data_IF_447364540801
#
_entry.id   IF_447364540801
#
_cell.length_a   1.000
_cell.length_b   1.000
_cell.length_c   1.000
_cell.angle_alpha   90.00
_cell.angle_beta   90.00
_cell.angle_gamma   90.00
#
_symmetry.space_group_name_H-M   'P 1'
#
loop_
_entity.id
_entity.type
_entity.pdbx_description
1 polymer ?
#
# COMPACT_ATOMS: atom_id res chain seq x y z
N UNK A 1 0.57 46.82 36.71
CA UNK A 1 0.96 46.18 35.49
C UNK A 1 1.93 44.70 36.18
N UNK A 2 2.50 44.58 37.00
CA UNK A 2 2.86 43.65 37.41
C UNK A 2 2.10 41.98 37.97
N UNK A 3 0.78 42.26 37.96
CA UNK A 3 -0.46 41.15 37.99
C UNK A 3 -0.87 41.06 37.35
N UNK A 4 -0.97 41.63 36.09
CA UNK A 4 -1.76 41.55 34.73
C UNK A 4 -0.64 40.59 33.79
N UNK A 5 0.87 40.85 33.83
CA UNK A 5 1.62 40.70 33.51
C UNK A 5 1.89 38.78 33.55
N UNK A 6 1.52 38.48 35.22
CA UNK A 6 1.98 37.05 35.80
C UNK A 6 0.39 36.35 34.93
N UNK A 7 -0.75 36.94 35.45
CA UNK A 7 -1.94 35.96 34.95
C UNK A 7 -1.86 35.79 32.91
N UNK A 8 -1.58 36.94 32.35
CA UNK A 8 -0.85 36.32 31.11
C UNK A 8 -0.01 34.92 30.92
N UNK A 9 1.30 34.77 31.72
CA UNK A 9 2.18 33.82 31.24
C UNK A 9 1.50 32.77 32.28
N UNK A 10 0.68 32.79 32.90
CA UNK A 10 0.28 31.65 33.68
C UNK A 10 -0.95 31.14 32.73
N UNK A 11 -1.94 31.56 32.07
CA UNK A 11 -2.84 31.63 30.82
C UNK A 11 -1.99 31.03 29.74
N UNK A 12 -0.74 31.49 28.96
CA UNK A 12 -0.08 31.20 27.92
C UNK A 12 0.60 29.52 28.60
N UNK A 13 1.11 29.60 29.90
CA UNK A 13 1.40 28.23 30.57
C UNK A 13 0.40 27.22 29.94
N UNK A 14 -0.76 27.45 30.94
CA UNK A 14 -1.37 26.52 30.41
C UNK A 14 -2.41 25.71 29.31
N UNK A 15 -2.18 26.66 28.26
CA UNK A 15 -2.56 27.08 27.05
C UNK A 15 -1.90 25.54 26.31
N UNK A 16 -0.41 25.93 26.39
CA UNK A 16 0.50 25.18 25.55
C UNK A 16 0.75 23.98 26.41
N UNK A 17 0.64 24.05 27.90
CA UNK A 17 0.18 22.57 28.32
C UNK A 17 -0.90 21.37 28.01
N UNK A 18 -2.20 22.38 27.59
CA UNK A 18 -3.63 21.47 27.43
C UNK A 18 -3.05 21.07 25.82
N UNK A 19 -2.12 22.67 25.16
CA UNK A 19 -1.96 21.65 23.79
C UNK A 19 -1.25 20.21 23.61
N UNK A 20 -0.31 20.38 24.62
CA UNK A 20 0.87 18.78 24.59
C UNK A 20 -0.14 17.82 25.03
N UNK A 21 -0.64 18.14 26.45
CA UNK A 21 -1.58 17.37 26.89
C UNK A 21 -2.69 16.29 25.82
N UNK A 22 -3.20 17.34 24.96
CA UNK A 22 -4.04 16.76 23.84
C UNK A 22 -3.38 15.80 22.68
N UNK A 23 -2.16 16.07 22.48
CA UNK A 23 -1.05 15.40 21.53
C UNK A 23 -0.82 13.89 22.14
N UNK A 24 -1.46 13.46 23.17
CA UNK A 24 -0.83 12.49 24.01
C UNK A 24 -2.11 11.74 24.26
N UNK A 25 -2.83 12.16 25.14
CA UNK A 25 -4.58 12.16 25.29
C UNK A 25 -5.22 11.60 24.09
N UNK A 26 -5.16 10.00 24.27
CA UNK A 26 -5.65 9.40 22.67
C UNK A 26 -7.03 8.83 23.05
N UNK A 27 -7.50 8.82 24.34
CA UNK A 27 -9.07 8.11 24.81
C UNK A 27 -10.15 9.82 25.18
N UNK A 28 -9.19 10.96 25.40
CA UNK A 28 -9.91 11.87 24.89
C UNK A 28 -10.48 12.34 26.86
N UNK A 29 -9.73 11.81 27.64
CA UNK A 29 -10.56 12.10 28.82
C UNK A 29 -9.38 12.92 29.83
N UNK A 30 -8.85 14.31 29.45
CA UNK A 30 -8.04 15.35 30.10
C UNK A 30 -6.69 14.61 30.11
N UNK A 31 -6.10 13.34 30.34
CA UNK A 31 -4.99 13.15 30.76
C UNK A 31 -4.49 12.36 30.40
N UNK A 32 -3.02 12.50 30.40
CA UNK A 32 -2.32 11.45 29.83
C UNK A 32 -1.60 10.42 30.89
N UNK A 33 -2.33 9.04 30.36
CA UNK A 33 -1.49 7.76 31.65
C UNK A 33 -1.49 6.80 30.99
N UNK A 34 -1.60 5.16 31.71
CA UNK A 34 -1.65 4.55 31.17
C UNK A 34 -2.34 3.82 30.27
N UNK A 35 -3.74 4.06 30.41
CA UNK A 35 -4.83 4.49 29.68
C UNK A 35 -4.62 4.71 27.97
N UNK A 36 -3.87 5.82 27.97
CA UNK A 36 -3.84 6.37 26.57
C UNK A 36 -2.52 5.24 25.56
N UNK A 37 -2.04 4.50 26.77
CA UNK A 37 -0.62 4.14 26.38
C UNK A 37 -1.64 2.06 26.17
N UNK A 38 -2.47 2.12 26.94
CA UNK A 38 -3.18 0.89 26.30
C UNK A 38 -4.08 0.95 25.26
N UNK A 39 -4.90 2.23 25.09
CA UNK A 39 -5.52 2.82 23.63
C UNK A 39 -4.43 2.56 22.16
N UNK A 40 -3.45 3.11 22.70
CA UNK A 40 -2.37 2.94 21.62
C UNK A 40 -1.67 1.65 21.05
N UNK A 41 -1.50 0.54 22.29
CA UNK A 41 -1.07 -0.65 21.91
C UNK A 41 -2.56 -1.33 21.55
N UNK A 42 -3.94 -1.01 21.63
CA UNK A 42 -5.07 -1.63 21.05
C UNK A 42 -4.91 -1.15 19.85
N UNK A 43 -4.87 0.06 19.57
CA UNK A 43 -4.77 0.30 18.19
C UNK A 43 -3.54 0.02 17.49
N UNK A 44 -2.64 -0.38 17.80
CA UNK A 44 -1.54 -0.85 16.65
C UNK A 44 -1.67 -2.29 17.01
N UNK A 45 -2.44 -3.42 17.82
CA UNK A 45 -2.68 -4.43 17.64
C UNK A 45 -3.47 -4.78 16.91
N UNK A 46 -4.94 -4.13 17.23
CA UNK A 46 -6.12 -4.47 15.79
C UNK A 46 -5.66 -3.67 14.64
N UNK A 47 -4.78 -2.74 14.37
CA UNK A 47 -4.17 -2.19 13.22
C UNK A 47 -2.93 -2.53 12.66
N UNK A 48 -2.48 -3.37 13.53
CA UNK A 48 -1.09 -4.15 12.88
C UNK A 48 -0.94 -4.99 11.88
N UNK A 49 -2.15 -5.07 11.83
CA UNK A 49 -2.55 -6.18 10.28
C UNK A 49 -3.26 -5.15 9.40
N UNK A 50 -3.43 -3.71 9.34
CA UNK A 50 -3.93 -2.85 8.63
C UNK A 50 -2.71 -1.84 8.34
N UNK A 51 -1.30 -2.15 8.58
CA UNK A 51 -0.38 -1.60 8.46
C UNK A 51 0.10 -0.75 7.14
N UNK A 52 -0.83 -0.71 6.47
CA UNK A 52 -0.38 0.56 5.21
C UNK A 52 -1.71 0.91 5.11
N UNK A 53 -2.02 2.14 5.40
CA UNK A 53 -2.88 3.27 4.96
C UNK A 53 -2.64 3.64 3.58
N UNK A 54 -2.99 2.40 2.81
CA UNK A 54 -3.20 2.55 1.56
C UNK A 54 -4.14 2.73 0.30
N UNK A 55 -4.85 3.14 1.32
CA UNK A 55 -6.56 3.39 0.55
C UNK A 55 -7.49 4.16 1.80
N UNK A 56 -7.39 5.04 1.88
CA UNK A 56 -8.45 5.94 2.75
C UNK A 56 -10.08 6.02 2.38
N UNK A 57 -9.91 4.97 1.14
CA UNK A 57 -11.58 5.11 0.73
C UNK A 57 -12.49 3.67 1.03
N UNK A 58 -13.42 3.93 2.53
CA UNK A 58 -14.03 3.19 2.42
C UNK A 58 -15.07 2.53 2.16
N UNK A 59 -15.29 3.03 0.06
CA UNK A 59 -16.60 2.84 -0.40
C UNK A 59 -16.02 1.51 -0.84
N UNK A 60 -14.97 1.02 -1.11
CA UNK A 60 -15.12 -0.28 -1.98
C UNK A 60 -14.17 -1.18 -1.12
N UNK A 61 -14.36 -2.74 -0.80
CA UNK A 61 -13.16 -3.67 -0.18
C UNK A 61 -11.96 -3.50 -0.47
N UNK A 62 -11.08 -3.46 0.58
CA UNK A 62 -9.64 -3.04 0.51
C UNK A 62 -9.07 -4.48 -0.17
N UNK A 63 -9.62 -5.67 -0.13
CA UNK A 63 -9.41 -6.90 -0.59
C UNK A 63 -9.68 -7.46 -1.26
N UNK A 64 -9.81 -7.48 -2.64
CA UNK A 64 -10.69 -8.06 -4.00
C UNK A 64 -10.64 -9.17 -4.19
N UNK A 65 -11.98 -10.07 -3.79
CA UNK A 65 -11.80 -11.37 -4.33
C UNK A 65 -12.22 -11.90 -5.52
N UNK A 66 -11.20 -12.45 -6.71
CA UNK A 66 -10.98 -12.54 -8.00
C UNK A 66 -12.17 -13.60 -8.14
N UNK A 67 -12.20 -14.82 -7.17
CA UNK A 67 -12.89 -15.57 -7.54
C UNK A 67 -11.65 -16.56 -7.98
N UNK A 68 -10.30 -16.81 -7.48
CA UNK A 68 -9.43 -17.52 -7.98
C UNK A 68 -9.39 -18.63 -7.24
N UNK A 69 -8.86 -19.69 -7.58
CA UNK A 69 -9.30 -21.45 -6.98
C UNK A 69 -8.84 -21.29 -5.53
N UNK A 70 -7.32 -20.86 -5.74
CA UNK A 70 -6.71 -20.89 -3.99
C UNK A 70 -7.78 -19.85 -2.92
N UNK A 71 -8.19 -19.20 -3.31
CA UNK A 71 -9.07 -17.88 -2.32
C UNK A 71 -7.68 -16.83 -2.20
N UNK A 72 -6.95 -16.75 -3.09
CA UNK A 72 -6.22 -15.44 -3.13
C UNK A 72 -6.85 -14.30 -3.20
N UNK A 73 -7.01 -13.23 -2.44
CA UNK A 73 -7.20 -12.26 -2.42
C UNK A 73 -6.79 -10.99 -2.83
N UNK A 74 -6.40 -10.26 -3.29
CA UNK A 74 -5.71 -9.24 -3.96
C UNK A 74 -6.46 -7.84 -3.08
N UNK A 75 -4.80 -6.90 -3.48
CA UNK A 75 -5.45 -5.76 -2.66
C UNK A 75 -6.01 -4.27 -3.49
N UNK A 76 -6.91 -3.76 -3.22
CA UNK A 76 -7.12 -2.60 -4.29
C UNK A 76 -5.88 -1.73 -4.81
N UNK A 77 -4.93 -1.60 -3.91
CA UNK A 77 -3.90 -0.60 -4.26
C UNK A 77 -3.01 -1.12 -4.36
N UNK A 78 -1.60 -0.32 -5.01
CA UNK A 78 -0.01 -0.83 -4.86
C UNK A 78 0.30 -0.58 -3.31
N UNK A 79 1.31 -1.19 -2.81
CA UNK A 79 2.29 -1.25 -1.97
C UNK A 79 2.44 0.77 -1.68
N UNK A 80 1.97 0.94 -0.24
CA UNK A 80 2.29 3.06 -0.47
C UNK A 80 1.33 3.48 -0.92
N UNK A 81 0.04 3.11 -1.96
CA UNK A 81 -0.28 3.85 -2.85
C UNK A 81 -1.56 4.41 -1.55
N UNK A 82 -2.58 5.30 -2.29
CA UNK A 82 -4.10 5.82 -1.83
C UNK A 82 -5.06 5.65 -2.25
N UNK A 83 -4.85 5.38 -3.35
CA UNK A 83 -6.07 4.90 -4.43
C UNK A 83 -5.25 3.78 -5.17
N UNK A 84 -6.76 2.99 -6.21
CA UNK A 84 -6.36 1.83 -7.02
C UNK A 84 -5.61 2.21 -8.35
N UNK A 85 -5.40 3.35 -8.53
CA UNK A 85 -4.22 4.23 -9.99
C UNK A 85 -3.26 4.38 -9.57
N UNK A 86 -2.88 4.42 -8.44
CA UNK A 86 -1.85 5.13 -7.08
C UNK A 86 -0.75 3.79 -7.75
N UNK A 87 0.74 4.55 -7.97
CA UNK A 87 1.87 4.04 -8.16
C UNK A 87 2.30 3.07 -7.22
N UNK A 88 1.87 3.76 -5.95
CA UNK A 88 2.71 3.59 -4.59
C UNK A 88 4.19 3.46 -4.35
N UNK A 89 5.16 2.45 -3.69
CA UNK A 89 6.30 2.34 -3.52
C UNK A 89 7.49 2.17 -4.96
N UNK A 90 7.67 2.13 -4.71
CA UNK A 90 8.91 1.18 -5.55
C UNK A 90 9.92 0.63 -4.37
N UNK A 91 10.23 -0.75 -4.18
CA UNK A 91 10.70 -1.49 -3.06
C UNK A 91 11.77 -3.03 -3.67
N UNK A 92 12.95 -2.70 -3.05
CA UNK A 92 13.86 -3.49 -3.32
C UNK A 92 13.23 -5.08 -2.84
N UNK A 93 13.46 -6.07 -3.79
CA UNK A 93 13.16 -7.63 -3.76
C UNK A 93 12.95 -7.56 -1.92
N UNK A 94 11.85 -8.60 -1.40
CA UNK A 94 11.64 -8.78 -0.42
C UNK A 94 11.55 -8.03 0.77
N UNK A 95 11.50 -6.58 0.10
CA UNK A 95 10.94 -5.46 1.55
C UNK A 95 9.41 -5.64 2.07
N UNK A 96 8.58 -5.81 0.59
CA UNK A 96 7.21 -6.58 1.09
C UNK A 96 6.45 -7.62 1.06
N UNK A 97 6.20 -8.13 2.81
CA UNK A 97 6.37 -9.48 2.95
C UNK A 97 5.04 -10.06 2.04
N UNK A 98 4.04 -9.73 1.98
CA UNK A 98 2.36 -9.33 1.15
C UNK A 98 2.82 -9.51 -0.42
N UNK A 99 4.24 -9.56 -0.90
CA UNK A 99 4.39 -9.93 -2.54
C UNK A 99 3.65 -11.22 -3.37
N UNK A 100 2.98 -11.07 -4.10
CA UNK A 100 2.40 -12.43 -4.56
C UNK A 100 3.49 -13.45 -4.94
N UNK A 101 3.14 -14.78 -4.69
CA UNK A 101 4.21 -15.21 -5.60
C UNK A 101 4.10 -15.86 -6.59
N UNK A 102 4.85 -16.33 -7.65
CA UNK A 102 4.92 -16.41 -9.11
C UNK A 102 3.73 -17.66 -9.52
N UNK A 103 3.45 -18.79 -8.33
CA UNK A 103 2.30 -19.22 -8.66
C UNK A 103 0.93 -18.30 -8.27
N UNK A 104 0.81 -17.28 -7.42
CA UNK A 104 -0.50 -16.29 -7.11
C UNK A 104 -0.38 -15.22 -8.62
N UNK A 105 0.73 -14.99 -8.85
CA UNK A 105 0.98 -14.30 -10.55
C UNK A 105 0.57 -15.45 -11.65
N UNK A 106 0.45 -16.59 -11.47
CA UNK A 106 0.27 -17.31 -12.85
C UNK A 106 -1.45 -17.71 -12.63
N UNK A 107 -1.71 -17.94 -11.11
CA UNK A 107 -3.19 -18.20 -11.38
C UNK A 107 -3.94 -16.71 -11.58
N UNK A 108 -3.28 -15.92 -10.85
CA UNK A 108 -4.27 -14.21 -11.67
C UNK A 108 -4.22 -14.40 -13.36
N UNK A 109 -3.17 -14.87 -13.85
CA UNK A 109 -3.00 -14.72 -15.25
C UNK A 109 -4.30 -15.84 -16.08
N UNK A 110 -3.78 -16.92 -15.47
CA UNK A 110 -4.95 -18.19 -16.03
C UNK A 110 -6.40 -18.21 -15.24
N UNK A 111 -6.63 -17.17 -14.83
CA UNK A 111 -8.11 -17.61 -13.93
C UNK A 111 -8.92 -15.99 -14.31
N UNK A 112 -8.36 -15.09 -14.71
CA UNK A 112 -9.18 -13.94 -14.87
C UNK A 112 -8.70 -13.74 -16.37
N UNK A 113 -9.52 -12.56 -16.83
CA UNK A 113 -9.39 -11.93 -18.09
C UNK A 113 -8.77 -10.11 -18.04
N UNK A 114 -8.01 -9.68 -18.74
CA UNK A 114 -7.23 -8.83 -18.58
C UNK A 114 -7.42 -7.66 -20.02
N UNK A 115 -7.75 -6.47 -19.50
CA UNK A 115 -6.98 -5.23 -20.71
C UNK A 115 -6.91 -4.48 -20.06
N UNK A 116 -5.68 -3.80 -21.22
CA UNK A 116 -5.31 -2.88 -20.83
C UNK A 116 -6.04 -1.32 -21.21
N UNK A 117 -6.30 -0.42 -20.15
CA UNK A 117 -7.22 0.80 -20.00
C UNK A 117 -6.41 1.88 -18.83
N UNK A 118 -7.73 2.83 -19.50
CA UNK A 118 -6.77 4.01 -18.09
C UNK A 118 -8.15 4.35 -16.88
N UNK A 119 -7.59 4.28 -16.16
CA UNK A 119 -8.46 5.03 -14.79
C UNK A 119 -7.94 6.18 -14.20
N UNK A 120 -8.74 6.79 -14.04
CA UNK A 120 -8.69 8.42 -13.22
C UNK A 120 -7.33 9.20 -14.41
N UNK A 121 -6.87 8.82 -15.54
CA UNK A 121 -5.53 9.15 -16.08
C UNK A 121 -4.90 8.49 -16.02
N UNK A 122 -4.71 7.50 -15.34
CA UNK A 122 -3.28 6.64 -15.06
C UNK A 122 -3.85 5.28 -16.22
N UNK A 123 -2.66 5.34 -16.91
CA UNK A 123 -2.42 4.06 -17.89
C UNK A 123 -2.35 2.61 -16.82
N UNK A 124 -2.84 1.48 -17.15
CA UNK A 124 -2.94 0.20 -16.51
C UNK A 124 -3.65 -0.94 -17.14
N UNK A 125 -3.41 -1.87 -16.29
CA UNK A 125 -4.39 -3.12 -16.90
C UNK A 125 -5.03 -3.62 -15.80
N UNK A 126 -6.51 -3.54 -16.14
CA UNK A 126 -7.70 -3.92 -15.26
C UNK A 126 -8.33 -5.84 -15.80
N UNK A 127 -7.78 -6.72 -14.31
CA UNK A 127 -7.89 -7.74 -14.24
C UNK A 127 -9.63 -8.08 -13.92
N UNK A 128 -10.36 -9.33 -13.95
CA UNK A 128 -11.76 -9.50 -13.88
C UNK A 128 -11.58 -11.17 -13.47
N UNK A 129 -12.16 -11.38 -12.17
CA UNK A 129 -12.22 -12.30 -11.90
C UNK A 129 -13.58 -13.05 -12.66
N UNK A 130 -14.02 -14.67 -12.22
CA UNK A 130 -14.81 -15.25 -13.42
C UNK A 130 -16.27 -14.94 -12.11
N UNK A 131 -15.77 -14.62 -11.07
CA UNK A 131 -16.84 -13.95 -9.83
C UNK A 131 -17.52 -12.57 -10.27
N UNK A 132 -16.91 -11.84 -11.51
CA UNK A 132 -17.52 -10.59 -11.57
C UNK A 132 -16.20 -9.29 -11.09
N UNK A 133 -15.70 -10.02 -9.91
CA UNK A 133 -14.38 -9.18 -8.59
C UNK A 133 -13.38 -8.27 -9.99
N UNK A 134 -12.77 -7.00 -9.69
CA UNK A 134 -12.31 -6.89 -10.60
C UNK A 134 -11.07 -5.58 -9.29
N UNK A 135 -9.56 -5.93 -10.35
CA UNK A 135 -8.80 -5.17 -9.95
C UNK A 135 -7.86 -4.37 -10.80
N UNK A 136 -7.54 -3.02 -10.23
CA UNK A 136 -6.65 -2.39 -11.44
C UNK A 136 -5.55 -2.23 -11.48
N UNK A 137 -4.56 -2.35 -11.85
CA UNK A 137 -2.91 -2.31 -11.81
C UNK A 137 -2.38 -1.69 -12.71
N UNK A 138 -1.63 -0.26 -12.19
CA UNK A 138 -1.32 0.58 -12.85
C UNK A 138 0.17 0.65 -13.56
N UNK A 139 -0.13 0.85 -14.47
CA UNK A 139 1.75 1.37 -15.31
C UNK A 139 2.74 1.79 -14.82
N UNK A 140 3.22 1.40 -13.41
CA UNK A 140 3.87 1.74 -12.72
C UNK A 140 5.57 1.94 -13.08
N UNK A 141 5.96 1.32 -14.52
CA UNK A 141 7.55 1.38 -14.39
C UNK A 141 8.26 0.34 -13.33
N UNK A 142 9.51 0.90 -13.59
CA UNK A 142 10.54 0.37 -12.01
C UNK A 142 11.32 1.85 -11.81
N UNK A 143 12.44 1.77 -11.03
CA UNK A 143 12.99 2.31 -10.39
C UNK A 143 14.43 1.96 -10.90
N UNK A 144 15.86 2.00 -11.13
CA UNK A 144 16.94 2.09 -11.71
C UNK A 144 17.68 3.22 -11.11
N UNK A 145 18.97 2.85 -10.25
CA UNK A 145 19.72 3.65 -9.96
C UNK A 145 19.20 5.24 -9.67
N UNK A 146 18.02 5.44 -8.84
CA UNK A 146 17.11 6.74 -8.54
C UNK A 146 16.51 7.33 -9.11
N UNK A 147 16.21 6.55 -11.10
CA UNK A 147 15.33 7.27 -12.08
C UNK A 147 14.30 6.28 -12.51
N UNK A 148 13.22 6.58 -12.60
CA UNK A 148 11.87 6.03 -12.96
C UNK A 148 12.26 5.56 -14.55
N UNK A 149 11.62 4.65 -14.54
CA UNK A 149 12.12 4.19 -16.19
C UNK A 149 10.41 3.23 -16.65
N UNK A 150 9.95 3.51 -17.74
CA UNK A 150 8.81 2.69 -18.84
C UNK A 150 7.14 3.40 -17.96
N UNK A 151 7.20 4.43 -16.89
CA UNK A 151 6.12 4.64 -15.89
C UNK A 151 5.03 4.95 -17.02
N UNK A 152 3.89 4.72 -17.03
CA UNK A 152 3.26 5.17 -17.92
C UNK A 152 2.63 3.88 -19.45
N UNK A 153 3.50 2.80 -19.09
CA UNK A 153 3.79 1.90 -20.43
C UNK A 153 3.83 0.42 -20.03
N UNK A 154 4.94 0.19 -18.89
CA UNK A 154 5.02 -0.81 -18.42
C UNK A 154 4.32 -0.94 -16.38
N UNK A 155 3.40 -1.98 -16.32
CA UNK A 155 3.27 -2.45 -14.96
C UNK A 155 4.34 -3.44 -14.75
N UNK A 156 5.16 -3.00 -13.63
CA UNK A 156 6.39 -3.98 -13.58
C UNK A 156 6.46 -4.30 -12.10
N UNK A 157 6.12 -5.55 -11.20
CA UNK A 157 5.89 -5.63 -10.08
C UNK A 157 6.67 -6.85 -9.58
N UNK A 158 7.02 -7.03 -8.40
CA UNK A 158 8.03 -8.12 -8.02
C UNK A 158 7.09 -9.46 -7.40
N UNK A 159 7.64 -10.49 -7.79
CA UNK A 159 6.91 -11.44 -7.10
C UNK A 159 7.99 -11.73 -5.51
N UNK A 160 7.22 -12.50 -4.35
CA UNK A 160 7.89 -13.01 -3.56
C UNK A 160 9.00 -13.93 -3.66
N UNK A 161 9.06 -14.92 -4.93
CA UNK A 161 9.62 -15.57 -5.39
C UNK A 161 10.77 -15.48 -5.80
N UNK A 162 12.22 -15.40 -5.65
CA UNK A 162 13.04 -15.60 -5.91
C UNK A 162 13.72 -16.66 -7.20
N UNK A 163 14.73 -15.89 -8.06
CA UNK A 163 15.55 -16.97 -9.10
C UNK A 163 16.84 -16.50 -9.21
N UNK A 164 17.35 -17.82 -8.40
CA UNK A 164 18.40 -17.76 -8.14
C UNK A 164 18.90 -16.47 -7.26
N UNK A 165 20.60 -16.13 -7.74
CA UNK A 165 20.99 -15.25 -6.34
C UNK A 165 21.17 -13.67 -6.30
N UNK A 166 20.50 -13.63 -7.80
CA UNK A 166 20.79 -12.24 -8.17
C UNK A 166 19.39 -11.73 -9.14
N UNK A 167 18.46 -12.42 -8.94
CA UNK A 167 17.38 -12.50 -10.22
C UNK A 167 16.32 -12.76 -8.86
N UNK A 168 14.86 -12.02 -9.29
CA UNK A 168 13.56 -12.71 -8.62
C UNK A 168 12.61 -12.93 -9.82
N UNK A 169 11.54 -13.48 -9.63
CA UNK A 169 10.33 -13.36 -10.70
C UNK A 169 9.28 -11.89 -10.80
N UNK A 170 9.16 -11.60 -11.65
CA UNK A 170 8.28 -10.36 -11.58
C UNK A 170 7.19 -10.91 -12.64
N UNK A 171 5.85 -9.91 -12.13
CA UNK A 171 4.90 -9.97 -12.93
C UNK A 171 4.73 -9.01 -13.74
N UNK A 172 4.78 -8.85 -14.91
CA UNK A 172 5.25 -7.57 -16.17
C UNK A 172 3.65 -7.75 -17.33
N UNK A 173 2.92 -6.16 -17.19
CA UNK A 173 2.23 -6.25 -18.53
C UNK A 173 2.31 -5.16 -19.58
N UNK A 174 2.14 -4.71 -20.38
CA UNK A 174 2.13 -3.36 -21.25
C UNK A 174 0.81 -3.46 -21.81
N UNK A 175 0.54 -2.53 -23.11
CA UNK A 175 -1.14 -2.64 -23.72
C UNK A 175 -0.94 -3.78 -24.49
N UNK A 176 0.13 -4.76 -24.92
CA UNK A 176 -0.48 -6.06 -25.85
C UNK A 176 -0.42 -6.98 -25.41
N UNK A 177 -0.13 -7.24 -23.51
CA UNK A 177 -0.09 -8.21 -23.07
C UNK A 177 0.23 -8.33 -21.24
N UNK A 178 0.10 -9.51 -20.98
CA UNK A 178 0.16 -9.84 -19.24
C UNK A 178 1.64 -10.81 -19.33
N UNK A 179 2.10 -11.26 -18.47
CA UNK A 179 3.44 -12.18 -18.70
C UNK A 179 3.83 -12.47 -17.22
N UNK A 180 4.97 -12.90 -16.59
CA UNK A 180 5.74 -12.95 -15.52
C UNK A 180 6.70 -13.66 -16.63
N UNK A 181 8.11 -13.06 -15.84
CA UNK A 181 9.74 -12.87 -16.11
C UNK A 181 10.58 -12.94 -14.97
N UNK A 182 11.46 -13.19 -15.25
CA UNK A 182 12.47 -12.61 -14.17
C UNK A 182 13.33 -11.37 -14.26
N UNK A 183 14.01 -10.81 -13.31
CA UNK A 183 14.77 -9.49 -12.74
C UNK A 183 15.39 -9.47 -12.97
N UNK A 184 16.61 -8.54 -12.84
CA UNK A 184 18.04 -8.41 -11.47
C UNK A 184 17.49 -7.59 -10.23
N UNK A 185 17.83 -8.14 -9.01
CA UNK A 185 17.29 -7.71 -7.87
C UNK A 185 18.48 -6.26 -7.52
N UNK A 186 18.46 -5.60 -8.50
CA UNK A 186 19.23 -4.34 -8.77
C UNK A 186 18.04 -3.09 -8.73
N UNK A 187 16.97 -3.73 -9.73
CA UNK A 187 15.97 -2.85 -9.59
C UNK A 187 14.84 -2.65 -8.76
N UNK A 188 14.09 -1.57 -8.40
CA UNK A 188 12.93 -1.65 -7.56
C UNK A 188 11.88 -1.39 -8.51
N UNK A 189 10.93 -2.37 -7.70
CA UNK A 189 9.86 -2.17 -8.56
C UNK A 189 8.27 -2.18 -7.41
N UNK A 190 7.42 -1.71 -8.29
CA UNK A 190 6.12 -1.94 -7.12
C UNK A 190 5.95 -3.58 -6.95
N UNK A 191 4.81 -3.14 -5.60
CA UNK A 191 4.50 -4.43 -5.14
C UNK A 191 2.71 -4.39 -5.21
N UNK A 192 1.93 -5.41 -5.33
CA UNK A 192 1.16 -5.45 -5.03
C UNK A 192 0.47 -6.60 -4.38
N UNK A 193 0.16 -6.16 -3.10
CA UNK A 193 -0.04 -7.19 -1.43
C UNK A 193 -1.21 -8.11 -2.30
N UNK A 194 -1.15 -9.47 -1.29
CA UNK A 194 -2.10 -10.69 -1.44
C UNK A 194 -1.98 -11.15 -0.12
N UNK A 195 -3.33 -11.49 0.05
CA UNK A 195 -3.40 -12.49 1.14
C UNK A 195 -4.00 -13.94 1.03
#
# INVERSE_FOLDING_TARGET
>A
MRKTLLQIILLACSLTANAQIAKYDLNGDGKVNVADVTDLVNYILTHSNDSYKSCPDNNHPHWIDLGLPSGTKWRCCNEGASTPEGYGGYYEFGQVASAPSLDQIRELLNHTTSVWTTQNDVNGRKFTGSNGGTIFLPAAGYRWDGEFYAVGSFGIYWSSTPYGEIYAFEFNFYSGSANWDYYSLSYDQSVRPVR
#
